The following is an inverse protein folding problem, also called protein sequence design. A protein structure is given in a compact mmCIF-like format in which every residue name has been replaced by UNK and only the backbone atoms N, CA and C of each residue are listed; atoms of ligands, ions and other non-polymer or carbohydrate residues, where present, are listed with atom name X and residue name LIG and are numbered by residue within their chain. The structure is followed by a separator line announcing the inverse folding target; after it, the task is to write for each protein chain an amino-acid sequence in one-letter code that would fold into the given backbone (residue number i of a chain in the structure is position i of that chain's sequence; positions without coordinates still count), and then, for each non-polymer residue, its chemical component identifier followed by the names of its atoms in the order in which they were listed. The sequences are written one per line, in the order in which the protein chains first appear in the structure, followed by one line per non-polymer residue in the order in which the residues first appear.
data_IF_814528185443
#
_entry.id   IF_814528185443
#
_cell.length_a   1.000
_cell.length_b   1.000
_cell.length_c   1.000
_cell.angle_alpha   90.00
_cell.angle_beta   90.00
_cell.angle_gamma   90.00
#
_symmetry.space_group_name_H-M   'P 1'
#
loop_
_entity.id
_entity.type
_entity.pdbx_description
1 polymer ?
#
# COMPACT_ATOMS: atom_id res chain seq x y z
N UNK A 1 31.81 1.74 0.98
CA UNK A 1 30.64 1.60 1.25
C UNK A 1 29.97 1.31 -0.17
N UNK A 2 29.06 0.13 -0.22
CA UNK A 2 28.32 -0.39 -1.37
C UNK A 2 27.07 0.53 -2.02
N UNK A 3 27.23 0.84 -2.90
CA UNK A 3 26.10 1.80 -3.96
C UNK A 3 24.77 0.45 -4.22
N UNK A 4 23.74 0.94 -4.68
CA UNK A 4 22.60 0.55 -5.29
C UNK A 4 23.16 0.41 -6.55
N UNK A 5 23.93 1.60 -7.40
CA UNK A 5 24.55 1.33 -8.52
C UNK A 5 25.73 0.60 -8.57
N UNK A 6 26.48 -0.10 -8.12
CA UNK A 6 27.29 -0.72 -7.86
C UNK A 6 26.55 -2.28 -8.19
N UNK A 7 25.90 -2.49 -7.59
CA UNK A 7 25.16 -3.91 -7.56
C UNK A 7 24.84 -4.37 -8.82
N UNK A 8 23.31 -3.09 -9.66
CA UNK A 8 23.03 -2.78 -10.14
C UNK A 8 23.89 -3.55 -11.56
N UNK A 9 24.91 -2.40 -11.92
CA UNK A 9 25.89 -2.90 -13.17
C UNK A 9 26.71 -3.82 -13.06
N UNK A 10 26.64 -4.22 -11.51
CA UNK A 10 27.54 -5.54 -11.76
C UNK A 10 26.26 -7.16 -12.26
N UNK A 11 25.14 -6.54 -12.51
CA UNK A 11 24.08 -7.34 -13.30
C UNK A 11 23.76 -7.47 -14.52
N UNK A 12 24.56 -6.30 -15.29
CA UNK A 12 24.02 -6.55 -16.48
C UNK A 12 24.59 -7.35 -17.48
N UNK A 13 25.38 -8.68 -16.96
CA UNK A 13 25.43 -9.95 -17.66
C UNK A 13 24.10 -10.55 -17.43
N UNK A 14 23.11 -10.05 -17.19
CA UNK A 14 22.21 -10.90 -16.54
C UNK A 14 21.42 -11.27 -17.44
N UNK A 15 20.82 -12.21 -17.97
CA UNK A 15 19.44 -12.53 -18.84
C UNK A 15 18.57 -12.01 -18.56
N UNK A 16 18.05 -11.40 -17.40
CA UNK A 16 17.15 -10.66 -16.48
C UNK A 16 17.23 -9.28 -17.14
N UNK A 17 18.36 -8.69 -17.63
CA UNK A 17 18.75 -7.42 -18.03
C UNK A 17 18.61 -6.78 -19.33
N UNK A 18 18.42 -8.20 -20.26
CA UNK A 18 18.07 -7.80 -21.67
C UNK A 18 16.59 -8.01 -21.85
N UNK A 19 16.55 -6.07 -22.87
CA UNK A 19 15.51 -5.61 -23.11
C UNK A 19 14.21 -4.98 -21.78
N UNK A 20 15.39 -4.30 -20.94
CA UNK A 20 14.74 -3.52 -19.91
C UNK A 20 16.12 -2.38 -19.42
N UNK A 21 16.98 -2.60 -20.73
CA UNK A 21 18.43 -1.92 -20.29
C UNK A 21 17.58 -0.60 -20.12
N UNK A 22 17.39 0.34 -20.50
CA UNK A 22 17.07 1.43 -21.02
C UNK A 22 16.25 1.85 -19.58
N UNK A 23 15.12 0.97 -19.20
CA UNK A 23 14.20 1.33 -17.94
C UNK A 23 14.73 1.16 -17.11
N UNK A 24 15.98 0.56 -16.70
CA UNK A 24 16.52 0.20 -15.63
C UNK A 24 17.87 1.19 -15.69
N UNK A 25 17.77 1.98 -16.49
CA UNK A 25 19.10 3.09 -16.48
C UNK A 25 18.08 4.33 -16.07
N UNK A 26 17.30 4.42 -16.84
CA UNK A 26 16.10 4.96 -16.52
C UNK A 26 15.87 5.65 -14.62
N UNK A 27 15.75 4.25 -14.00
CA UNK A 27 15.19 4.14 -12.67
C UNK A 27 16.17 4.33 -11.71
N UNK A 28 17.25 3.78 -12.53
CA UNK A 28 18.43 4.07 -11.31
C UNK A 28 19.24 5.60 -11.10
N UNK A 29 18.89 6.33 -12.66
CA UNK A 29 19.14 7.86 -12.17
C UNK A 29 18.36 8.27 -11.51
N UNK A 30 16.91 8.13 -12.00
CA UNK A 30 15.81 9.04 -11.07
C UNK A 30 15.83 8.58 -9.55
N UNK A 31 16.25 7.34 -8.96
CA UNK A 31 16.47 7.09 -7.44
C UNK A 31 17.32 7.85 -6.93
N UNK A 32 18.35 8.07 -7.92
CA UNK A 32 19.80 8.27 -7.10
C UNK A 32 19.60 10.22 -7.49
N UNK A 33 18.73 10.89 -8.20
CA UNK A 33 18.86 12.26 -8.21
C UNK A 33 18.03 12.70 -7.48
N UNK A 34 16.89 11.34 -6.49
CA UNK A 34 15.51 12.05 -5.44
C UNK A 34 16.08 11.29 -4.15
N UNK A 35 17.73 10.66 -4.01
CA UNK A 35 18.09 10.18 -2.76
C UNK A 35 17.33 8.85 -2.61
N UNK A 36 17.09 8.57 -3.04
CA UNK A 36 16.04 6.87 -2.72
C UNK A 36 16.62 5.76 -3.03
N UNK A 37 17.74 5.80 -3.88
CA UNK A 37 18.47 4.78 -3.81
C UNK A 37 19.02 4.10 -2.48
N UNK A 38 19.76 4.67 -1.50
CA UNK A 38 19.56 4.21 -0.33
C UNK A 38 18.47 3.30 0.63
N UNK A 39 17.20 3.83 0.40
CA UNK A 39 15.77 3.54 0.34
C UNK A 39 15.83 1.85 0.12
N UNK A 40 15.91 1.94 -1.53
CA UNK A 40 16.09 0.77 -2.31
C UNK A 40 17.34 -0.67 -1.88
N UNK A 41 18.33 -0.19 -1.86
CA UNK A 41 19.77 -0.85 -1.22
C UNK A 41 19.14 -1.59 0.43
N UNK A 42 18.79 -0.58 1.09
CA UNK A 42 18.54 -1.16 2.23
C UNK A 42 17.17 -2.38 2.52
N UNK A 43 16.19 -1.98 1.99
CA UNK A 43 15.13 -2.90 1.27
C UNK A 43 15.79 -4.31 0.70
N UNK A 44 16.68 -3.93 0.16
CA UNK A 44 17.30 -5.62 -0.57
C UNK A 44 17.84 -5.84 0.56
N UNK A 45 19.31 -5.23 1.33
CA UNK A 45 19.93 -5.96 2.39
C UNK A 45 19.22 -6.36 3.31
N UNK A 46 17.73 -5.83 3.64
CA UNK A 46 17.18 -6.88 5.06
C UNK A 46 15.87 -7.76 4.15
N UNK A 47 16.11 -8.42 2.51
CA UNK A 47 15.55 -9.56 1.92
C UNK A 47 14.21 -9.50 1.96
N UNK A 48 13.80 -7.84 1.84
CA UNK A 48 12.14 -7.56 1.66
C UNK A 48 11.84 -7.97 0.29
N UNK A 49 10.99 -8.94 0.00
CA UNK A 49 10.75 -9.35 -1.25
C UNK A 49 9.14 -8.76 -1.34
N UNK A 50 8.98 -8.15 -2.16
CA UNK A 50 7.62 -7.92 -3.08
C UNK A 50 6.83 -8.55 -3.55
N UNK A 51 5.23 -8.88 -3.65
CA UNK A 51 4.35 -9.29 -3.85
C UNK A 51 4.14 -8.71 -5.99
N UNK A 52 3.68 -9.75 -6.56
CA UNK A 52 3.68 -9.88 -7.93
C UNK A 52 2.85 -8.11 -8.23
N UNK A 53 3.50 -7.12 -8.58
CA UNK A 53 2.96 -6.26 -8.66
C UNK A 53 2.56 -5.40 -10.56
N UNK A 54 1.79 -4.93 -10.62
CA UNK A 54 1.77 -4.32 -11.91
C UNK A 54 2.72 -3.09 -12.20
N UNK A 55 2.88 -2.37 -11.29
CA UNK A 55 3.73 -1.25 -10.69
C UNK A 55 4.99 -1.00 -10.08
N UNK A 56 5.70 -2.45 -10.96
CA UNK A 56 6.72 -2.62 -9.96
C UNK A 56 7.86 -1.52 -10.68
N UNK A 57 9.21 -1.87 -9.99
CA UNK A 57 10.36 -1.57 -10.79
C UNK A 57 11.15 -2.84 -11.02
N UNK A 58 11.69 -2.53 -12.36
CA UNK A 58 13.00 -3.43 -13.11
C UNK A 58 14.19 -3.62 -12.37
N UNK A 59 14.58 -2.34 -11.49
CA UNK A 59 15.72 -2.52 -10.98
C UNK A 59 15.34 -3.88 -9.15
N UNK A 60 13.79 -3.70 -9.03
CA UNK A 60 13.32 -4.72 -7.79
C UNK A 60 13.39 -6.08 -8.77
N UNK A 61 13.14 -6.49 -10.40
CA UNK A 61 13.23 -7.64 -10.74
C UNK A 61 14.86 -7.67 -10.98
N UNK A 62 15.36 -7.04 -12.08
CA UNK A 62 16.95 -7.41 -11.70
C UNK A 62 17.77 -7.70 -10.17
N UNK A 63 17.14 -7.57 -9.37
CA UNK A 63 17.33 -7.94 -7.94
C UNK A 63 16.96 -9.02 -7.38
N UNK A 64 16.04 -9.45 -8.31
CA UNK A 64 15.23 -10.81 -7.54
C UNK A 64 14.46 -10.66 -7.07
N UNK A 65 14.13 -9.76 -6.22
CA UNK A 65 13.23 -8.79 -4.92
C UNK A 65 11.85 -9.37 -5.69
N UNK A 66 11.33 -9.31 -6.92
CA UNK A 66 10.10 -9.65 -7.41
C UNK A 66 10.40 -10.43 -8.88
N UNK A 67 9.20 -10.94 -9.36
CA UNK A 67 9.47 -12.25 -10.79
C UNK A 67 8.59 -11.02 -11.10
N UNK A 68 7.57 -9.90 -11.39
CA UNK A 68 6.86 -9.22 -12.48
C UNK A 68 7.72 -8.31 -13.03
N UNK A 69 8.12 -7.91 -14.43
CA UNK A 69 9.21 -7.48 -15.08
C UNK A 69 7.29 -5.76 -15.24
N UNK A 70 8.19 -4.71 -15.15
CA UNK A 70 7.40 -3.70 -15.12
C UNK A 70 7.36 -3.30 -16.81
N UNK A 71 6.25 -3.40 -17.49
CA UNK A 71 6.11 -2.64 -19.64
C UNK A 71 6.53 -1.08 -19.11
N UNK A 72 7.90 -0.91 -19.76
CA UNK A 72 7.97 0.45 -19.95
C UNK A 72 8.52 1.45 -18.41
N UNK A 73 8.76 2.91 -18.66
CA UNK A 73 9.40 3.65 -17.68
C UNK A 73 8.10 3.46 -16.61
N UNK A 74 8.92 3.67 -15.21
CA UNK A 74 7.79 3.78 -13.97
C UNK A 74 7.38 5.09 -14.10
N UNK A 75 6.48 5.60 -13.99
CA UNK A 75 5.39 6.84 -14.14
C UNK A 75 5.60 7.78 -12.76
N UNK A 76 6.58 8.23 -12.39
CA UNK A 76 6.20 8.90 -11.18
C UNK A 76 5.45 10.28 -10.63
N UNK A 77 4.49 10.34 -9.60
CA UNK A 77 4.29 11.27 -9.67
C UNK A 77 4.99 12.52 -8.96
N UNK A 78 5.59 12.97 -9.35
CA UNK A 78 6.38 13.91 -8.12
C UNK A 78 5.89 14.52 -6.77
N UNK A 79 6.77 14.38 -6.24
CA UNK A 79 6.18 14.63 -4.78
C UNK A 79 6.47 14.04 -3.63
N UNK A 80 6.23 12.47 -3.88
CA UNK A 80 5.40 11.63 -3.24
C UNK A 80 7.18 10.54 -2.81
N UNK A 81 7.13 9.68 -1.72
CA UNK A 81 8.13 8.77 -1.58
C UNK A 81 7.52 7.40 -1.84
N UNK A 82 8.45 6.60 -2.65
CA UNK A 82 7.69 5.28 -2.86
C UNK A 82 7.69 4.65 -1.80
N UNK A 83 6.66 4.00 -1.53
CA UNK A 83 5.47 3.17 -0.45
C UNK A 83 5.91 1.30 -0.99
N UNK A 84 6.25 0.48 0.12
CA UNK A 84 6.23 -0.80 0.29
C UNK A 84 5.50 -1.27 1.06
N UNK A 85 4.28 -1.92 0.16
CA UNK A 85 3.45 -2.88 1.48
C UNK A 85 3.78 -4.24 1.00
N UNK A 86 4.27 -4.65 2.79
CA UNK A 86 4.94 -6.13 2.52
C UNK A 86 4.03 -7.12 3.65
N UNK A 87 3.19 -7.90 2.66
CA UNK A 87 2.50 -8.44 3.62
C UNK A 87 3.36 -9.94 4.83
N UNK A 88 2.20 -9.74 5.38
CA UNK A 88 2.81 -10.94 6.72
C UNK A 88 1.76 -11.76 6.71
N UNK A 89 1.93 -13.08 7.26
CA UNK A 89 0.90 -13.92 7.83
C UNK A 89 0.06 -13.04 9.02
N UNK A 90 -1.18 -13.48 9.77
CA UNK A 90 -1.61 -12.28 10.35
C UNK A 90 -1.31 -12.92 11.79
N UNK A 91 -1.25 -13.65 12.57
CA UNK A 91 -0.27 -14.46 13.21
C UNK A 91 1.10 -14.19 13.47
N UNK A 92 1.92 -13.77 12.46
CA UNK A 92 3.54 -13.47 12.69
C UNK A 92 3.28 -11.78 12.76
N UNK A 93 2.12 -11.26 13.03
CA UNK A 93 2.30 -9.54 12.22
C UNK A 93 2.63 -8.59 13.43
N UNK A 94 2.45 -9.43 14.95
CA UNK A 94 2.84 -9.02 16.10
C UNK A 94 4.78 -9.22 16.23
N UNK A 95 4.97 -10.59 16.34
CA UNK A 95 6.36 -10.64 16.32
C UNK A 95 7.06 -9.85 15.69
N UNK A 96 6.88 -9.07 13.91
CA UNK A 96 7.06 -8.23 13.04
C UNK A 96 7.40 -7.12 13.91
N UNK A 97 6.17 -6.52 14.50
CA UNK A 97 6.60 -5.52 14.87
C UNK A 97 7.74 -5.14 16.34
N UNK A 98 7.57 -6.49 17.06
CA UNK A 98 8.45 -6.78 18.34
C UNK A 98 9.80 -6.72 17.58
N UNK A 99 9.93 -7.37 16.69
CA UNK A 99 11.43 -7.41 16.05
C UNK A 99 12.00 -5.96 15.48
N UNK A 100 10.54 -5.18 14.56
CA UNK A 100 11.02 -3.77 14.26
C UNK A 100 11.33 -2.64 15.70
N UNK A 101 10.47 -3.08 16.27
CA UNK A 101 10.70 -1.77 18.07
C UNK A 101 12.59 -2.77 18.18
N UNK A 102 12.96 -3.77 18.63
CA UNK A 102 14.50 -4.21 18.87
C UNK A 102 15.34 -3.70 18.06
N UNK A 103 14.85 -3.20 16.52
CA UNK A 103 15.62 -3.23 15.44
C UNK A 103 16.34 -1.63 15.08
N UNK A 104 14.81 -1.04 15.56
CA UNK A 104 14.54 0.25 15.64
C UNK A 104 14.72 1.57 16.93
N UNK A 105 14.34 0.77 17.77
CA UNK A 105 13.92 1.97 19.16
C UNK A 105 12.25 1.63 19.49
N UNK A 106 12.19 1.25 20.70
CA UNK A 106 10.60 1.19 20.80
C UNK A 106 9.79 2.73 20.41
N UNK A 107 10.68 3.55 21.05
CA UNK A 107 9.87 5.11 20.70
C UNK A 107 9.85 5.49 18.81
N UNK A 108 10.74 4.66 18.37
CA UNK A 108 10.66 4.98 16.87
C UNK A 108 9.83 3.77 15.99
N UNK A 109 8.58 2.75 16.81
CA UNK A 109 7.71 2.23 16.18
C UNK A 109 6.40 2.29 16.89
N UNK A 110 5.30 3.08 15.82
CA UNK A 110 3.83 2.65 16.36
C UNK A 110 3.15 1.63 14.99
N UNK A 111 1.67 2.05 15.08
CA UNK A 111 0.92 1.48 14.31
C UNK A 111 0.25 2.75 13.95
N UNK A 112 -0.04 3.13 12.45
CA UNK A 112 -0.98 4.08 12.90
C UNK A 112 -2.58 3.79 13.14
N UNK A 113 -2.89 4.75 13.17
CA UNK A 113 -4.51 4.51 14.13
C UNK A 113 -5.71 4.63 12.59
N UNK A 114 -6.64 3.72 12.69
CA UNK A 114 -7.40 4.21 11.46
C UNK A 114 -9.26 5.16 12.36
N UNK A 115 -9.29 6.15 11.96
CA UNK A 115 -10.42 7.18 12.09
C UNK A 115 -11.50 6.46 11.12
N UNK A 116 -12.11 5.78 12.11
CA UNK A 116 -13.79 5.91 11.01
C UNK A 116 -14.61 6.59 11.78
N UNK A 117 -15.19 7.16 10.65
CA UNK A 117 -16.78 8.11 10.34
C UNK A 117 -17.72 6.72 10.33
N UNK A 118 -18.78 7.18 11.60
CA UNK A 118 -20.30 6.73 11.46
C UNK A 118 -20.74 6.70 10.44
N UNK A 119 -21.08 5.30 9.35
CA UNK A 119 -21.75 5.17 7.97
C UNK A 119 -23.67 5.80 8.20
N UNK A 120 -23.68 6.33 7.09
CA UNK A 120 -25.30 6.47 6.73
C UNK A 120 -26.09 5.56 7.58
N UNK A 121 -26.05 4.38 7.06
CA UNK A 121 -26.73 3.28 7.80
C UNK A 121 -26.73 2.60 9.36
N UNK A 122 -25.26 3.21 10.04
CA UNK A 122 -25.30 2.91 11.40
C UNK A 122 -25.96 4.23 12.15
N UNK A 123 -25.53 6.03 11.98
CA UNK A 123 -26.17 6.73 12.03
C UNK A 123 -27.73 6.55 12.18
N UNK A 124 -28.72 6.15 10.98
CA UNK A 124 -29.85 6.14 11.21
C UNK A 124 -30.63 5.37 12.15
N UNK A 125 -29.96 3.96 12.41
CA UNK A 125 -30.11 2.75 13.29
C UNK A 125 -29.57 3.19 14.40
N UNK A 126 -28.92 4.18 15.07
CA UNK A 126 -29.20 4.76 16.26
C UNK A 126 -29.88 5.75 16.67
N UNK A 127 -30.12 6.74 15.02
CA UNK A 127 -31.37 7.59 15.68
C UNK A 127 -32.82 6.59 15.77
N UNK A 128 -32.93 5.78 15.44
CA UNK A 128 -34.11 5.05 15.23
C UNK A 128 -34.28 4.41 16.70
N UNK A 129 -33.09 3.85 17.08
CA UNK A 129 -32.84 3.39 18.83
C UNK A 129 -33.34 4.70 19.49
N UNK A 130 -32.92 5.44 19.72
CA UNK A 130 -33.23 6.95 20.29
C UNK A 130 -34.58 7.29 19.67
N UNK A 131 -35.54 7.05 19.19
CA UNK A 131 -36.91 7.31 18.82
C UNK A 131 -37.60 6.46 19.49
N UNK A 132 -37.19 5.01 19.85
CA UNK A 132 -38.30 3.93 20.52
C UNK A 132 -38.31 2.79 19.44
N UNK A 133 -37.74 3.27 18.26
CA UNK A 133 -38.19 2.33 16.92
C UNK A 133 -37.41 1.04 17.24
N UNK A 134 -38.48 -0.33 16.99
CA UNK A 134 -38.55 -1.36 17.11
C UNK A 134 -37.00 -2.19 16.38
N UNK A 135 -36.25 -2.55 16.07
CA UNK A 135 -34.45 -2.91 16.18
C UNK A 135 -35.35 -3.77 14.29
N UNK A 136 -36.00 -4.35 14.58
CA UNK A 136 -36.50 -5.36 13.14
C UNK A 136 -36.81 -4.64 12.00
N UNK A 137 -37.99 -3.05 13.20
CA UNK A 137 -38.17 -2.51 11.81
C UNK A 137 -37.22 -1.42 11.59
N UNK A 138 -36.25 -0.62 11.83
CA UNK A 138 -35.15 0.04 11.82
C UNK A 138 -33.75 -0.79 10.57
N UNK A 139 -33.77 -2.03 11.02
CA UNK A 139 -33.31 -2.83 10.17
C UNK A 139 -33.39 -2.80 8.62
N UNK A 140 -34.95 -3.15 8.33
CA UNK A 140 -35.55 -3.15 7.46
C UNK A 140 -35.66 -2.12 6.63
N UNK A 141 -35.79 -0.62 7.24
CA UNK A 141 -35.65 0.91 6.79
C UNK A 141 -34.19 0.76 6.18
N UNK A 142 -33.02 0.29 7.11
CA UNK A 142 -31.85 0.54 6.58
C UNK A 142 -31.36 -0.33 5.22
N UNK A 143 -31.99 -1.50 5.09
CA UNK A 143 -31.78 -2.22 3.54
C UNK A 143 -32.38 -1.61 2.38
N UNK A 144 -33.33 -0.50 2.65
CA UNK A 144 -33.56 0.50 1.42
C UNK A 144 -32.21 1.12 1.10
N UNK A 145 -31.06 1.52 2.29
CA UNK A 145 -30.61 2.95 1.80
C UNK A 145 -29.47 1.91 0.56
N UNK A 146 -28.63 2.54 -0.31
CA UNK A 146 -27.65 2.25 -1.15
C UNK A 146 -26.73 1.42 -0.51
N UNK A 147 -26.32 0.08 -0.98
CA UNK A 147 -25.13 -0.13 -0.13
C UNK A 147 -23.72 0.34 -0.57
N UNK A 148 -23.17 1.15 -1.18
CA UNK A 148 -22.38 2.35 -0.55
C UNK A 148 -23.17 3.81 -0.84
N UNK A 149 -23.26 3.96 0.80
CA UNK A 149 -23.71 5.65 1.20
C UNK A 149 -23.13 5.76 2.21
N UNK A 150 -21.81 6.70 2.17
CA UNK A 150 -21.02 6.78 3.09
C UNK A 150 -21.86 8.24 3.86
N UNK A 151 -22.59 9.41 3.46
CA UNK A 151 -23.46 9.92 4.16
C UNK A 151 -24.74 10.16 4.36
N UNK A 152 -25.47 10.85 4.69
CA UNK A 152 -27.24 11.06 4.98
C UNK A 152 -27.22 11.25 3.66
N UNK A 153 -26.78 12.16 3.34
CA UNK A 153 -27.12 12.83 1.72
C UNK A 153 -27.55 11.80 0.58
N UNK A 154 -26.62 11.33 0.54
CA UNK A 154 -26.04 9.81 -0.30
C UNK A 154 -27.50 8.72 -0.48
N UNK A 155 -27.97 8.87 1.22
CA UNK A 155 -28.74 7.55 1.65
C UNK A 155 -30.34 8.39 1.16
N UNK A 156 -30.29 9.43 1.57
CA UNK A 156 -31.71 10.33 0.97
C UNK A 156 -32.18 10.53 -1.13
N UNK A 157 -30.77 10.89 -1.51
CA UNK A 157 -30.59 10.97 -3.20
C UNK A 157 -31.29 9.42 -3.22
N UNK A 158 -30.36 8.43 -3.25
CA UNK A 158 -30.27 6.99 -3.85
C UNK A 158 -31.65 6.40 -3.41
N UNK A 159 -32.46 6.80 -2.04
CA UNK A 159 -33.60 6.67 -1.79
C UNK A 159 -34.81 7.05 -2.15
N UNK A 160 -34.67 8.41 -3.09
CA UNK A 160 -35.80 8.84 -3.94
C UNK A 160 -35.70 7.77 -5.08
N UNK A 161 -34.63 6.98 -5.91
CA UNK A 161 -35.05 6.72 -6.87
C UNK A 161 -35.92 4.94 -7.04
N UNK A 162 -36.35 4.73 -5.53
CA UNK A 162 -37.01 3.71 -5.30
C UNK A 162 -38.63 3.87 -5.05
#
# INVERSE_FOLDING_TARGET
MRTLRDIVEGLYVSPRYEGIEDEVRFELNHLELHGLDDYLLSCYDKKLYDTDNKNNSNIKYLLEMTEAIHPGHVVTSGGSWPDLDVDFEHEKRDQVKQHLKEVYGTECVASIGTVSFAKAKGVFKDVARVYGLDFKKSNDISKLFPDMCDSIQDALDGSQKL
#
